data_IF_673025733474
#
_entry.id   IF_673025733474
#
_cell.length_a   1.000
_cell.length_b   1.000
_cell.length_c   1.000
_cell.angle_alpha   90.00
_cell.angle_beta   90.00
_cell.angle_gamma   90.00
#
_symmetry.space_group_name_H-M   'P 1'
#
loop_
_entity.id
_entity.type
_entity.pdbx_description
1 polymer ?
#
# COMPACT_ATOMS: atom_id res chain seq x y z
N UNK A 1 -17.11 1.00 -17.04
CA UNK A 1 -17.74 -0.22 -16.46
C UNK A 1 -16.28 -1.35 -16.40
N UNK A 2 -15.76 -1.42 -15.01
CA UNK A 2 -14.47 -2.20 -14.81
C UNK A 2 -15.41 -3.44 -14.64
N UNK A 3 -14.78 -4.36 -15.09
CA UNK A 3 -15.52 -6.11 -15.41
C UNK A 3 -15.10 -6.56 -13.75
N UNK A 4 -14.20 -6.19 -12.89
CA UNK A 4 -14.04 -6.82 -11.90
C UNK A 4 -14.46 -6.72 -10.59
N UNK A 5 -15.55 -5.47 -10.92
CA UNK A 5 -16.38 -5.26 -10.05
C UNK A 5 -17.58 -5.81 -9.67
N UNK A 6 -18.07 -6.51 -10.70
CA UNK A 6 -19.86 -6.26 -11.11
C UNK A 6 -20.69 -7.46 -9.81
N UNK A 7 -21.42 -6.89 -9.17
CA UNK A 7 -22.30 -7.60 -8.21
C UNK A 7 -22.65 -8.63 -8.39
N UNK A 8 -22.54 -8.94 -9.83
CA UNK A 8 -22.55 -10.48 -10.49
C UNK A 8 -21.16 -11.28 -9.62
N UNK A 9 -20.20 -11.14 -8.95
CA UNK A 9 -19.25 -11.72 -8.74
C UNK A 9 -19.17 -11.61 -7.19
N UNK A 10 -19.80 -10.98 -6.62
CA UNK A 10 -20.54 -10.64 -5.56
C UNK A 10 -21.76 -11.21 -4.93
N UNK A 11 -22.75 -11.43 -5.64
CA UNK A 11 -23.95 -12.71 -5.38
C UNK A 11 -23.14 -14.07 -5.74
N UNK A 12 -21.77 -14.53 -6.51
CA UNK A 12 -21.63 -15.31 -6.58
C UNK A 12 -20.57 -16.25 -5.36
N UNK A 13 -21.09 -15.50 -3.80
CA UNK A 13 -20.20 -15.75 -2.93
C UNK A 13 -18.95 -16.01 -2.85
N UNK A 14 -18.39 -15.32 -3.69
CA UNK A 14 -17.22 -14.95 -3.85
C UNK A 14 -16.10 -14.06 -3.39
N UNK A 15 -16.27 -13.36 -1.96
CA UNK A 15 -16.07 -12.54 -0.87
C UNK A 15 -14.86 -12.43 -1.42
N UNK A 16 -13.83 -13.10 -0.73
CA UNK A 16 -12.73 -12.93 -1.51
C UNK A 16 -12.75 -12.15 -3.29
N UNK A 17 -12.92 -12.47 -4.19
CA UNK A 17 -12.72 -12.16 -5.51
C UNK A 17 -13.14 -10.42 -5.26
N UNK A 18 -14.38 -10.25 -4.55
CA UNK A 18 -14.88 -8.91 -4.08
C UNK A 18 -13.78 -7.81 -3.46
N UNK A 19 -12.89 -8.56 -2.12
CA UNK A 19 -11.86 -8.12 -1.43
C UNK A 19 -10.56 -7.58 -2.64
N UNK A 20 -10.06 -8.67 -3.52
CA UNK A 20 -8.93 -8.14 -3.89
C UNK A 20 -8.97 -7.18 -5.00
N UNK A 21 -10.32 -7.24 -5.24
CA UNK A 21 -10.68 -6.30 -6.66
C UNK A 21 -11.04 -5.20 -5.90
N UNK A 22 -11.71 -4.79 -4.81
CA UNK A 22 -11.73 -3.59 -3.83
C UNK A 22 -10.29 -2.74 -3.65
N UNK A 23 -9.56 -3.35 -3.66
CA UNK A 23 -7.81 -3.46 -3.08
C UNK A 23 -7.48 -2.81 -4.69
N UNK A 24 -7.77 -3.48 -5.25
CA UNK A 24 -7.66 -2.91 -6.85
C UNK A 24 -7.65 -1.27 -7.41
N UNK A 25 -8.89 -1.25 -7.20
CA UNK A 25 -9.55 -0.34 -7.38
C UNK A 25 -8.97 1.25 -6.44
N UNK A 26 -8.82 0.90 -5.26
CA UNK A 26 -8.38 1.43 -4.26
C UNK A 26 -7.16 2.19 -4.82
N UNK A 27 -5.98 0.86 -5.23
CA UNK A 27 -4.69 1.15 -5.71
C UNK A 27 -5.06 2.00 -7.00
N UNK A 28 -5.61 1.64 -7.81
CA UNK A 28 -5.90 2.73 -8.85
C UNK A 28 -6.28 4.00 -8.87
N UNK A 29 -6.83 4.53 -7.84
CA UNK A 29 -7.60 5.81 -7.43
C UNK A 29 -6.49 6.39 -6.78
N UNK A 30 -5.76 5.72 -5.95
CA UNK A 30 -4.54 6.64 -5.63
C UNK A 30 -3.09 6.94 -6.78
N UNK A 31 -3.38 5.71 -7.55
CA UNK A 31 -2.02 6.29 -8.72
C UNK A 31 -2.62 6.93 -9.69
N UNK A 32 -3.80 7.35 -9.65
CA UNK A 32 -4.56 8.32 -11.01
C UNK A 32 -4.89 9.67 -9.37
N UNK A 33 -4.61 9.69 -8.49
CA UNK A 33 -4.55 10.86 -8.22
C UNK A 33 -3.28 11.81 -7.80
N UNK A 34 -3.46 12.96 -7.69
CA UNK A 34 -2.27 13.98 -7.73
C UNK A 34 -1.35 13.72 -6.34
N UNK A 35 -1.24 13.00 -6.04
CA UNK A 35 -0.38 12.55 -4.84
C UNK A 35 -0.09 11.11 -4.90
N UNK A 36 1.31 10.89 -4.55
CA UNK A 36 1.92 9.64 -4.71
C UNK A 36 2.02 8.98 -3.35
N UNK A 37 1.31 7.79 -2.99
CA UNK A 37 2.29 7.44 -1.08
C UNK A 37 2.62 6.44 -1.61
N UNK A 38 3.27 6.01 -0.84
CA UNK A 38 3.85 4.81 -0.10
C UNK A 38 2.61 4.05 0.43
N UNK A 39 2.99 2.65 -0.67
CA UNK A 39 1.79 1.57 -0.06
C UNK A 39 2.80 0.42 -0.05
N UNK A 40 2.15 -0.27 0.99
CA UNK A 40 2.45 -1.54 1.11
C UNK A 40 1.33 -2.20 1.19
N UNK A 41 1.37 -4.02 0.86
CA UNK A 41 0.32 -5.05 0.68
C UNK A 41 0.45 -5.78 1.61
N UNK A 42 -0.33 -5.95 2.27
CA UNK A 42 -0.60 -7.28 3.19
C UNK A 42 -1.82 -8.58 2.81
N UNK A 43 -1.58 -9.65 2.51
CA UNK A 43 -2.56 -10.47 2.46
C UNK A 43 -2.45 -11.34 3.77
N UNK A 44 -4.07 -11.77 4.24
CA UNK A 44 -3.86 -12.23 5.15
C UNK A 44 -5.61 -13.30 5.18
N UNK A 45 -5.17 -14.61 5.91
CA UNK A 45 -6.02 -15.63 6.29
C UNK A 45 -6.19 -16.40 6.93
N UNK A 46 -5.82 -17.12 7.59
CA UNK A 46 -5.31 -17.77 8.64
C UNK A 46 -4.03 -16.96 9.51
N UNK A 47 -3.20 -16.84 8.68
CA UNK A 47 -1.95 -15.58 9.15
C UNK A 47 -1.82 -14.61 8.01
N UNK A 48 -1.10 -13.76 8.19
CA UNK A 48 -1.14 -11.86 7.71
C UNK A 48 0.30 -12.51 6.88
N UNK A 49 0.71 -12.36 6.02
CA UNK A 49 1.43 -11.94 5.10
C UNK A 49 2.08 -10.75 4.30
N UNK A 50 3.31 -9.98 4.44
CA UNK A 50 3.64 -9.12 3.77
C UNK A 50 3.99 -9.14 2.25
N UNK A 51 3.35 -9.28 1.63
CA UNK A 51 3.38 -9.46 0.02
C UNK A 51 4.74 -8.39 -0.59
N UNK A 52 4.04 -7.41 -0.13
CA UNK A 52 5.17 -5.59 -0.80
C UNK A 52 5.40 -4.83 0.55
N UNK A 53 6.61 -4.54 1.00
CA UNK A 53 6.35 -3.29 1.82
C UNK A 53 6.75 -2.02 1.40
N UNK A 54 6.56 -0.85 2.08
CA UNK A 54 6.17 0.36 1.62
C UNK A 54 7.15 0.95 -0.19
N UNK A 55 6.45 1.04 -0.60
CA UNK A 55 6.86 1.74 -1.91
C UNK A 55 5.86 2.14 -2.89
N UNK A 56 6.07 3.14 -3.74
CA UNK A 56 5.53 4.07 -4.76
C UNK A 56 5.62 3.33 -6.27
N UNK A 57 5.91 1.93 -6.53
CA UNK A 57 6.13 1.42 -7.67
C UNK A 57 4.44 0.98 -7.58
N UNK A 58 3.16 1.30 -8.15
CA UNK A 58 1.75 1.06 -8.07
C UNK A 58 1.44 -0.28 -9.11
N UNK A 59 2.59 -0.12 -9.88
CA UNK A 59 2.39 -1.16 -10.91
C UNK A 59 2.80 -2.69 -10.70
N UNK A 60 3.60 -2.81 -9.62
CA UNK A 60 4.27 -4.04 -8.83
C UNK A 60 3.38 -4.15 -8.22
N UNK A 61 2.51 -3.55 -7.33
CA UNK A 61 1.18 -3.51 -6.27
C UNK A 61 -0.09 -4.21 -7.15
N UNK A 62 -0.11 -3.82 -8.17
CA UNK A 62 -1.05 -4.07 -8.95
C UNK A 62 -0.85 -5.89 -9.55
N UNK A 63 0.13 -5.79 -10.07
CA UNK A 63 0.74 -6.90 -10.35
C UNK A 63 0.59 -8.34 -9.02
N UNK A 64 1.00 -7.82 -8.32
CA UNK A 64 0.80 -8.45 -6.99
C UNK A 64 -0.09 -8.89 -6.15
N UNK A 65 -1.27 -8.37 -6.16
CA UNK A 65 -3.17 -7.89 -6.10
C UNK A 65 -3.46 -9.19 -7.53
N UNK A 66 -3.12 -8.79 -8.67
CA UNK A 66 -3.47 -9.30 -9.99
C UNK A 66 -3.35 -11.17 -9.78
N UNK A 67 -2.07 -10.98 -8.71
CA UNK A 67 -1.70 -13.01 -8.98
C UNK A 67 -2.32 -13.67 -7.44
N UNK A 68 -2.50 -12.34 -6.02
CA UNK A 68 -3.76 -13.53 -5.81
C UNK A 68 -4.64 -13.26 -5.73
N UNK A 69 -5.63 -12.69 -6.92
CA UNK A 69 -7.03 -13.09 -7.01
C UNK A 69 -6.98 -13.99 -8.12
N UNK A 70 -6.52 -14.85 -8.21
CA UNK A 70 -6.67 -15.77 -9.31
C UNK A 70 -7.43 -17.29 -8.46
N UNK A 71 -7.70 -17.81 -9.21
CA UNK A 71 -8.36 -19.06 -8.70
C UNK A 71 -7.88 -20.51 -7.95
N UNK A 72 -6.54 -20.87 -8.88
CA UNK A 72 -5.18 -21.37 -8.65
C UNK A 72 -5.07 -21.14 -7.11
N UNK A 73 -4.60 -19.82 -7.08
CA UNK A 73 -4.27 -19.35 -5.53
C UNK A 73 -4.94 -19.74 -4.30
N UNK A 74 -6.75 -19.01 -4.63
CA UNK A 74 -7.59 -19.25 -3.41
C UNK A 74 -7.38 -20.72 -3.27
N UNK A 75 -7.26 -21.50 -3.82
CA UNK A 75 -7.77 -23.08 -3.77
C UNK A 75 -6.28 -23.59 -3.02
N UNK A 76 -4.99 -22.83 -2.94
CA UNK A 76 -3.76 -23.35 -2.73
C UNK A 76 -3.85 -23.23 -1.17
N UNK A 77 -5.07 -22.00 -0.69
CA UNK A 77 -4.55 -22.16 1.09
C UNK A 77 -5.36 -22.99 1.41
N UNK A 78 -4.65 -23.69 2.17
CA UNK A 78 -5.46 -24.94 2.94
C UNK A 78 -5.89 -24.46 4.24
N UNK A 79 -6.07 -23.26 4.91
CA UNK A 79 -6.67 -22.69 6.10
C UNK A 79 -7.89 -21.38 5.59
N UNK A 80 -8.88 -21.81 5.76
CA UNK A 80 -9.91 -20.72 5.40
C UNK A 80 -10.35 -19.93 6.47
N UNK A 81 -9.26 -19.67 7.55
CA UNK A 81 -9.52 -18.78 9.01
C UNK A 81 -9.58 -17.20 7.57
N UNK A 82 -9.50 -16.59 9.50
CA UNK A 82 -9.10 -15.12 8.73
C UNK A 82 -8.89 -14.47 10.20
N UNK A 83 -7.57 -13.72 9.76
CA UNK A 83 -7.41 -13.08 11.00
C UNK A 83 -6.47 -11.91 10.98
N UNK A 84 -7.78 -10.89 11.35
CA UNK A 84 -8.08 -9.35 10.78
C UNK A 84 -6.72 -8.96 11.77
N UNK A 85 -6.85 -8.99 12.84
CA UNK A 85 -5.69 -8.35 14.47
C UNK A 85 -4.19 -8.60 13.41
N UNK A 86 -4.11 -9.88 13.03
CA UNK A 86 -2.70 -10.14 12.92
C UNK A 86 -2.56 -9.13 11.65
N UNK A 87 -2.98 -8.53 10.59
CA UNK A 87 -2.80 -7.96 9.43
C UNK A 87 -2.29 -6.86 10.09
N UNK A 88 -3.82 -6.10 11.37
CA UNK A 88 -3.38 -4.54 11.74
C UNK A 88 -2.28 -4.70 12.27
N UNK A 89 -1.51 -5.62 13.46
CA UNK A 89 -0.45 -5.95 13.59
C UNK A 89 0.58 -6.05 12.75
N UNK A 90 0.89 -6.33 11.88
CA UNK A 90 1.89 -6.51 10.49
C UNK A 90 1.99 -5.16 10.05
N UNK A 91 0.75 -4.41 10.32
CA UNK A 91 0.34 -3.07 9.53
C UNK A 91 1.55 -2.02 10.07
N UNK A 92 0.95 -2.09 11.57
CA UNK A 92 2.15 -1.14 12.55
C UNK A 92 3.30 -1.42 12.88
N UNK A 93 3.74 -3.09 12.82
CA UNK A 93 5.18 -3.12 12.47
C UNK A 93 5.92 -2.52 11.08
N UNK A 94 5.20 -2.30 10.05
CA UNK A 94 6.07 -1.95 9.46
C UNK A 94 5.95 -0.56 9.19
N UNK A 95 5.42 0.09 9.50
CA UNK A 95 5.34 1.87 9.87
C UNK A 95 6.57 2.06 10.93
N UNK A 96 6.35 0.65 12.13
CA UNK A 96 7.55 1.43 12.43
C UNK A 96 9.04 0.68 12.08
N UNK A 97 9.23 -0.63 11.58
CA UNK A 97 10.23 -0.82 10.63
C UNK A 97 11.01 -0.19 9.58
N UNK A 98 9.82 0.63 8.84
CA UNK A 98 10.29 2.08 8.26
C UNK A 98 10.67 3.63 8.35
N UNK A 99 10.45 3.55 10.08
CA UNK A 99 10.37 4.71 10.68
C UNK A 99 9.51 5.58 10.38
N UNK A 100 8.27 5.28 9.80
CA UNK A 100 7.33 5.98 8.90
C UNK A 100 6.39 6.14 10.37
N UNK A 101 6.32 5.72 11.69
CA UNK A 101 5.37 5.97 12.32
C UNK A 101 4.94 7.75 13.16
N UNK A 102 5.95 8.68 12.69
CA UNK A 102 5.87 10.06 13.07
C UNK A 102 5.36 10.64 11.77
N UNK A 103 5.35 9.91 10.43
CA UNK A 103 4.66 10.26 9.38
C UNK A 103 3.20 10.89 9.18
N UNK A 104 3.36 12.18 8.27
CA UNK A 104 1.69 12.70 8.36
C UNK A 104 0.98 11.90 7.30
N UNK A 105 -0.17 11.19 7.76
CA UNK A 105 -0.75 10.85 6.92
C UNK A 105 -1.03 8.83 6.33
N UNK A 106 -0.63 8.62 7.60
CA UNK A 106 -0.10 7.15 7.81
C UNK A 106 -1.81 6.63 7.84
N UNK A 107 -2.36 5.30 7.23
CA UNK A 107 -3.61 4.78 7.57
C UNK A 107 -3.35 3.27 6.76
N UNK A 108 -4.37 2.36 7.68
CA UNK A 108 -4.43 1.34 6.97
C UNK A 108 -5.80 0.77 6.55
N UNK A 109 -5.94 0.94 5.28
CA UNK A 109 -7.14 -0.07 4.79
C UNK A 109 -7.42 -1.47 4.74
N UNK A 110 -8.41 -2.02 5.17
CA UNK A 110 -8.85 -3.32 5.17
C UNK A 110 -10.11 -3.92 4.54
N UNK A 111 -9.58 -4.47 3.59
CA UNK A 111 -10.79 -5.12 3.30
C UNK A 111 -10.86 -6.94 3.28
N UNK A 112 -12.28 -7.32 4.17
CA UNK A 112 -12.60 -8.42 4.71
C UNK A 112 -14.11 -8.74 4.75
N UNK A 113 -14.41 -9.90 4.88
CA UNK A 113 -16.18 -10.16 5.12
C UNK A 113 -16.25 -10.36 6.65
N UNK A 114 -15.42 -9.65 7.71
CA UNK A 114 -15.25 -9.95 9.32
C UNK A 114 -15.40 -10.56 9.72
N UNK A 115 -15.39 -11.48 8.71
CA UNK A 115 -15.68 -13.31 9.95
C UNK A 115 -14.02 -13.58 10.62
N UNK A 116 -13.79 -12.56 11.71
CA UNK A 116 -12.43 -13.09 12.13
C UNK A 116 -12.51 -14.25 13.12
N UNK A 117 -11.85 -15.42 12.78
CA UNK A 117 -11.88 -17.10 13.51
C UNK A 117 -11.39 -16.28 14.80
N UNK A 118 -10.46 -15.74 15.00
CA UNK A 118 -9.53 -15.74 16.71
C UNK A 118 -9.98 -14.06 17.67
N UNK A 119 -10.26 -14.67 18.30
CA UNK A 119 -10.75 -13.46 19.45
C UNK A 119 -9.48 -12.86 20.23
N UNK A 120 -8.69 -13.58 20.15
CA UNK A 120 -6.92 -13.32 20.71
C UNK A 120 -5.79 -13.43 19.72
N UNK A 121 -5.01 -12.97 19.17
CA UNK A 121 -3.83 -12.82 18.79
C UNK A 121 -2.64 -12.56 19.44
N UNK A 122 -1.65 -13.68 19.57
CA UNK A 122 -0.45 -13.76 20.39
C UNK A 122 -0.89 -12.89 21.52
N UNK A 123 -1.42 -13.69 22.26
CA UNK A 123 -1.70 -12.98 23.93
C UNK A 123 -2.37 -11.49 24.32
N UNK A 124 -2.80 -10.86 22.54
CA UNK A 124 -3.22 -9.47 22.79
C UNK A 124 -4.56 -9.28 22.31
N UNK A 125 -5.72 -8.47 22.54
CA UNK A 125 -6.96 -7.83 22.12
C UNK A 125 -7.07 -7.41 21.04
N UNK A 126 -7.89 -7.52 20.83
CA UNK A 126 -8.47 -6.42 19.46
C UNK A 126 -8.65 -5.18 19.84
N UNK A 127 -8.66 -4.41 21.28
CA UNK A 127 -7.97 -2.92 21.84
C UNK A 127 -6.71 -3.09 22.03
N UNK A 128 -6.26 -4.15 21.93
CA UNK A 128 -4.70 -3.78 22.18
C UNK A 128 -3.94 -3.51 21.15
N UNK A 129 -4.01 -3.93 20.07
CA UNK A 129 -3.64 -4.00 18.70
C UNK A 129 -4.57 -2.81 18.02
N UNK A 130 -5.80 -2.26 18.25
CA UNK A 130 -6.56 -1.18 17.76
C UNK A 130 -5.89 0.02 18.90
N UNK A 131 -5.83 -0.14 19.79
CA UNK A 131 -4.88 1.06 20.92
C UNK A 131 -3.59 1.33 20.43
N UNK A 132 -2.68 0.56 20.36
CA UNK A 132 -1.38 1.11 19.40
C UNK A 132 -1.47 1.36 18.22
N UNK A 133 -2.38 0.71 17.22
CA UNK A 133 -2.68 1.78 16.32
C UNK A 133 -2.95 3.38 16.32
N UNK A 134 -3.92 3.89 17.41
CA UNK A 134 -4.53 4.40 17.50
C UNK A 134 -3.29 5.79 18.76
N UNK A 135 -2.59 5.28 19.17
CA UNK A 135 -1.58 5.65 20.17
C UNK A 135 -0.17 6.32 18.65
N UNK A 136 0.00 5.70 18.07
CA UNK A 136 0.71 5.72 16.79
C UNK A 136 -0.03 6.88 15.43
N UNK A 137 -1.20 7.01 15.95
CA UNK A 137 -2.37 7.96 14.89
C UNK A 137 -2.30 7.33 13.80
N UNK A 138 -2.02 6.16 13.65
CA UNK A 138 -2.29 5.62 11.95
C UNK A 138 -4.17 5.08 12.21
N UNK A 139 -4.92 5.72 11.92
CA UNK A 139 -6.87 5.33 11.64
C UNK A 139 -6.16 4.07 10.50
N UNK A 140 -7.25 3.23 11.13
CA UNK A 140 -7.87 2.16 10.52
C UNK A 140 -8.73 2.37 10.13
N UNK A 141 -9.34 2.05 8.52
CA UNK A 141 -10.55 2.08 7.98
C UNK A 141 -10.65 0.50 7.29
N UNK A 142 -12.09 0.31 8.13
CA UNK A 142 -12.28 -1.25 7.49
C UNK A 142 -13.30 -1.32 6.80
N UNK A 143 -13.45 -1.41 5.09
CA UNK A 143 -14.63 -2.03 4.25
C UNK A 143 -15.11 -3.41 4.62
N UNK A 144 -16.26 -3.69 5.08
CA UNK A 144 -16.48 -5.12 5.33
C UNK A 144 -16.99 -5.25 3.96
N UNK A 145 -17.38 -6.63 3.15
CA UNK A 145 -18.06 -6.88 2.20
C UNK A 145 -18.76 -7.99 1.94
N UNK A 146 -19.74 -7.92 2.47
CA UNK A 146 -20.72 -8.88 3.22
C UNK A 146 -22.14 -9.04 1.59
N UNK A 147 -22.35 -9.33 1.10
CA UNK A 147 -23.23 -9.25 0.21
C UNK A 147 -24.42 -9.77 1.13
N UNK A 148 -25.68 -8.33 0.74
CA UNK A 148 -26.93 -8.50 1.28
C UNK A 148 -26.80 -8.90 3.01
N UNK A 149 -25.72 -8.24 3.56
CA UNK A 149 -26.34 -7.95 5.36
C UNK A 149 -25.23 -6.53 5.28
N UNK A 150 -26.62 -5.82 5.82
CA UNK A 150 -26.40 -4.13 6.64
C UNK A 150 -25.39 -4.84 7.99
N UNK A 151 -25.45 -3.26 8.20
CA UNK A 151 -24.77 -3.10 9.80
C UNK A 151 -25.39 -4.14 10.67
N UNK A 152 -24.59 -4.87 11.62
CA UNK A 152 -25.50 -5.71 13.01
C UNK A 152 -26.24 -6.84 12.22
N UNK A 153 -26.27 -7.08 10.49
CA UNK A 153 -26.85 -8.40 10.52
C UNK A 153 -25.44 -9.31 11.03
N UNK A 154 -24.32 -9.24 11.18
CA UNK A 154 -23.24 -9.85 11.73
C UNK A 154 -22.95 -9.09 13.25
N UNK A 155 -22.68 -10.25 14.03
CA UNK A 155 -22.35 -10.25 15.67
C UNK A 155 -21.22 -9.38 15.96
N UNK A 156 -20.36 -9.59 14.91
CA UNK A 156 -19.07 -8.71 15.32
C UNK A 156 -18.90 -7.17 14.93
N UNK A 157 -19.91 -6.72 13.92
CA UNK A 157 -20.16 -5.60 13.38
C UNK A 157 -19.80 -4.37 14.71
N UNK A 158 -20.60 -4.32 15.36
CA UNK A 158 -20.45 -3.42 16.42
C UNK A 158 -19.49 -3.48 17.23
N UNK A 159 -18.65 -4.56 17.47
CA UNK A 159 -17.15 -4.24 17.92
C UNK A 159 -15.98 -4.05 17.51
N UNK A 160 -16.18 -4.29 16.09
CA UNK A 160 -15.19 -3.66 14.91
C UNK A 160 -15.54 -2.15 14.55
N UNK A 161 -16.98 -2.10 14.18
CA UNK A 161 -16.76 -0.25 14.38
C UNK A 161 -16.76 0.31 15.29
N UNK A 162 -16.73 0.08 17.14
CA UNK A 162 -16.32 0.71 18.19
C UNK A 162 -14.86 0.90 17.75
N UNK A 163 -14.23 -0.27 17.69
CA UNK A 163 -12.21 -0.58 17.59
C UNK A 163 -11.95 0.54 16.70
N UNK A 164 -12.42 0.04 15.91
CA UNK A 164 -11.77 0.94 14.26
C UNK A 164 -12.04 2.67 14.61
N UNK A 165 -13.52 2.43 14.88
CA UNK A 165 -13.42 4.37 15.31
C UNK A 165 -12.75 5.14 16.47
N UNK A 166 -12.31 4.21 17.33
CA UNK A 166 -11.51 4.30 17.95
C UNK A 166 -9.68 4.97 17.98
N UNK A 167 -9.84 4.46 16.18
CA UNK A 167 -8.38 4.92 15.69
C UNK A 167 -7.98 6.30 14.81
N UNK A 168 -9.19 7.02 14.74
CA UNK A 168 -10.39 8.05 13.99
C UNK A 168 -10.07 7.79 12.67
N UNK A 169 -10.18 6.66 12.46
CA UNK A 169 -10.53 5.84 11.06
C UNK A 169 -12.00 5.45 11.05
N UNK A 170 -12.54 4.57 10.10
CA UNK A 170 -13.71 4.68 9.87
C UNK A 170 -14.69 2.90 9.63
N UNK A 171 -15.62 2.65 9.69
CA UNK A 171 -15.83 1.46 9.34
C UNK A 171 -16.84 1.64 8.35
N UNK A 172 -17.08 0.60 7.07
CA UNK A 172 -18.32 0.38 6.05
C UNK A 172 -18.36 -0.43 5.68
N UNK A 173 -19.86 -1.11 6.54
CA UNK A 173 -20.54 -2.46 5.64
C UNK A 173 -21.00 -2.13 5.07
N UNK A 174 -20.11 -2.63 3.82
CA UNK A 174 -20.63 -2.25 2.47
C UNK A 174 -21.33 -3.68 2.23
N UNK A 175 -22.73 -3.91 1.69
CA UNK A 175 -23.49 -4.54 1.31
C UNK A 175 -23.41 -5.13 -0.08
N UNK A 176 -23.12 -4.33 -0.64
CA UNK A 176 -22.98 -4.36 -2.66
C UNK A 176 -21.74 -3.36 -3.34
N UNK A 177 -21.33 -3.23 -4.33
CA UNK A 177 -20.38 -3.23 -5.24
C UNK A 177 -20.47 -1.22 -5.17
N UNK A 178 -21.58 -0.73 -5.13
CA UNK A 178 -21.79 0.61 -4.88
C UNK A 178 -21.22 1.47 -3.65
N UNK A 179 -21.27 0.70 -2.40
CA UNK A 179 -21.31 0.95 -1.35
C UNK A 179 -19.39 0.52 -1.14
N UNK A 180 -18.89 -0.42 -1.83
CA UNK A 180 -17.38 -0.18 -1.75
C UNK A 180 -17.04 0.88 -2.24
N UNK A 181 -17.33 1.47 -3.57
CA UNK A 181 -17.07 2.41 -4.67
C UNK A 181 -17.01 3.90 -3.73
N UNK A 182 -18.28 3.75 -2.77
CA UNK A 182 -18.04 4.96 -2.05
C UNK A 182 -17.49 5.19 -1.20
N UNK A 183 -16.83 3.79 0.10
CA UNK A 183 -16.61 3.56 1.09
C UNK A 183 -14.77 4.37 0.60
N UNK A 184 -14.46 3.34 -0.79
CA UNK A 184 -13.12 3.68 -1.04
C UNK A 184 -13.01 5.07 -1.73
N UNK A 185 -14.54 5.98 -2.40
CA UNK A 185 -13.73 7.34 -2.41
C UNK A 185 -13.56 8.76 -1.11
N UNK A 186 -14.47 7.90 -0.14
CA UNK A 186 -14.23 8.49 0.97
C UNK A 186 -13.14 8.48 1.47
N UNK A 187 -12.80 7.32 1.67
CA UNK A 187 -11.47 7.11 2.39
C UNK A 187 -10.18 7.64 1.21
N UNK A 188 -10.26 8.22 0.18
CA UNK A 188 -9.65 8.93 -0.81
C UNK A 188 -9.06 10.57 -0.44
N UNK A 189 -10.56 10.71 -0.21
CA UNK A 189 -10.71 12.37 0.45
C UNK A 189 -10.23 12.65 1.81
N UNK A 190 -10.81 11.48 2.78
CA UNK A 190 -9.64 11.76 3.96
C UNK A 190 -8.59 11.87 4.24
N UNK A 191 -7.77 10.81 3.47
CA UNK A 191 -6.15 10.34 3.14
C UNK A 191 -5.60 11.69 2.63
N UNK A 192 -5.70 12.60 2.73
CA UNK A 192 -4.41 13.54 2.78
C UNK A 192 -3.77 13.89 3.70
N UNK A 193 -2.64 13.25 3.24
CA UNK A 193 -1.33 13.50 3.87
C UNK A 193 0.16 14.18 3.28
N UNK A 194 1.49 13.60 3.86
CA UNK A 194 2.45 14.41 3.80
C UNK A 194 3.53 13.76 4.29
N UNK A 195 4.33 12.89 3.48
CA UNK A 195 5.09 12.23 3.98
C UNK A 195 6.63 12.84 3.50
N UNK A 196 7.67 12.86 4.55
CA UNK A 196 8.85 13.71 3.73
C UNK A 196 9.83 11.93 3.51
N UNK A 197 10.01 11.90 2.60
CA UNK A 197 11.00 10.58 2.00
C UNK A 197 12.69 11.06 1.80
N UNK A 198 13.50 10.62 2.19
CA UNK A 198 14.42 10.96 2.25
C UNK A 198 15.27 9.80 1.04
N UNK A 199 15.21 10.51 -0.03
CA UNK A 199 15.85 9.67 -1.18
C UNK A 199 17.48 9.50 -1.39
N UNK A 200 17.82 8.49 -0.57
CA UNK A 200 19.48 8.10 -0.94
C UNK A 200 19.52 7.43 -2.37
N UNK A 201 19.44 8.77 -3.74
CA UNK A 201 20.31 8.17 -4.86
C UNK A 201 22.00 8.11 -4.57
N UNK A 202 22.33 6.84 -4.55
CA UNK A 202 23.73 6.66 -5.01
C UNK A 202 23.85 7.04 -6.39
N UNK A 203 24.39 8.21 -6.99
CA UNK A 203 24.96 8.83 -8.29
C UNK A 203 26.15 8.42 -8.18
N UNK A 204 26.97 7.69 -8.87
CA UNK A 204 28.03 7.43 -9.42
C UNK A 204 28.47 8.24 -10.31
N UNK A 205 28.89 9.02 -10.33
CA UNK A 205 29.40 10.21 -11.59
C UNK A 205 30.54 9.68 -12.09
N UNK A 206 30.15 8.65 -13.69
CA UNK A 206 31.10 8.33 -14.13
C UNK A 206 31.90 9.32 -15.40
N UNK A 207 31.65 10.73 -14.78
CA UNK A 207 32.42 11.69 -15.92
C UNK A 207 33.39 11.83 -15.28
N UNK A 208 34.31 11.37 -14.14
CA UNK A 208 35.44 11.67 -14.13
C UNK A 208 36.21 11.39 -14.97
N UNK A 209 36.50 10.19 -15.58
CA UNK A 209 37.73 9.61 -16.80
C UNK A 209 37.64 10.38 -17.93
N UNK A 210 36.21 11.15 -18.32
CA UNK A 210 36.10 11.57 -19.52
C UNK A 210 36.52 13.53 -19.19
N UNK A 211 36.38 13.95 -17.47
CA UNK A 211 36.27 15.10 -17.30
C UNK A 211 38.32 15.35 -17.26
N UNK A 212 39.08 14.21 -16.85
CA UNK A 212 40.23 14.14 -17.15
C UNK A 212 40.89 13.80 -18.26
N UNK A 213 40.57 13.30 -19.06
CA UNK A 213 40.90 13.22 -20.85
C UNK A 213 40.48 14.09 -21.17
N UNK A 214 39.31 14.82 -21.23
CA UNK A 214 39.10 16.81 -21.60
C UNK A 214 40.21 17.64 -21.57
N UNK A 215 40.56 17.71 -20.03
CA UNK A 215 42.07 18.37 -19.40
C UNK A 215 43.03 18.10 -20.00
N UNK A 216 43.22 16.60 -20.17
CA UNK A 216 44.73 16.50 -20.77
C UNK A 216 44.65 16.68 -22.37
N UNK A 217 44.00 16.61 -23.09
CA UNK A 217 43.55 17.30 -24.18
C UNK A 217 43.92 18.70 -24.57
N UNK A 218 43.50 19.54 -23.69
CA UNK A 218 43.03 21.11 -23.47
C UNK A 218 44.82 21.57 -23.45
N UNK A 219 45.03 20.93 -22.14
CA UNK A 219 46.33 21.34 -22.18
C UNK A 219 47.53 20.62 -23.07
N UNK A 220 47.17 19.62 -23.63
CA UNK A 220 48.39 19.26 -24.73
C UNK A 220 47.90 20.44 -25.60
N UNK A 221 47.07 20.55 -25.99
CA UNK A 221 46.71 21.66 -27.37
C UNK A 221 47.33 22.77 -27.04
N UNK A 222 47.43 23.66 -25.62
CA UNK A 222 48.05 24.94 -25.33
C UNK A 222 49.38 24.88 -25.03
N UNK A 223 49.79 23.33 -24.94
CA UNK A 223 51.65 23.37 -24.82
C UNK A 223 51.91 22.96 -26.29
N UNK A 224 51.03 22.78 -27.50
CA UNK A 224 51.25 22.40 -28.50
C UNK A 224 51.23 24.07 -29.37
N UNK A 225 50.31 24.42 -29.00
CA UNK A 225 50.14 26.33 -29.56
C UNK A 225 51.46 27.09 -29.07
N UNK A 226 51.79 26.78 -27.95
CA UNK A 226 52.40 27.84 -27.48
C UNK A 226 53.98 27.25 -27.41
N UNK A 227 54.42 25.78 -27.90
CA UNK A 227 55.72 25.42 -28.66
C UNK A 227 56.10 25.52 -29.58
N UNK A 228 55.13 25.77 -30.81
CA UNK A 228 55.19 24.94 -31.85
C UNK A 228 54.46 26.13 -32.68
N UNK A 229 55.51 27.00 -33.41
CA UNK A 229 54.27 27.83 -34.91
C UNK A 229 53.94 27.38 -35.49
N UNK A 230 54.12 26.21 -35.92
CA UNK A 230 52.97 25.47 -36.99
C UNK A 230 51.43 25.15 -36.73
N UNK A 231 50.83 25.35 -35.10
CA UNK A 231 50.17 25.20 -34.59
C UNK A 231 49.34 26.78 -34.24
N UNK A 232 50.28 27.35 -34.23
CA UNK A 232 49.36 28.82 -33.70
C UNK A 232 48.66 29.53 -34.90
N UNK A 233 48.48 29.31 -36.33
CA UNK A 233 47.08 29.50 -37.04
C UNK A 233 46.76 28.25 -37.20
N UNK A 234 45.75 27.73 -36.19
CA UNK A 234 44.69 27.48 -36.73
C UNK A 234 43.78 27.77 -38.38
N UNK A 235 43.41 27.33 -39.16
CA UNK A 235 42.51 27.73 -40.37
C UNK A 235 41.12 28.03 -39.15
#
# INVERSE_FOLDING_TARGET
MNSAFSTRQLRAGNTFLANVSAAEYFVRRRMDGPYHDLVALIEFGSQAYIVTPFTNDYENILLSIGLIGTPEEYRRFPDHGTLIMGAINRGVQLFRTFDFLDATGNLIVIFSDGQDTHAVYEDQSLDDILQEASDNQIPVYFIRTSYDQQLGDLLPDEVWKEAVERTGGQFFPAANEEMIIEAVNEIDRLAAGRIRVTRYVTRDPLFAPFAMLAGALWTGALGLALCFGAFRTFP
#
